data_IF_267882391289
#
_entry.id   IF_267882391289
#
_cell.length_a   1.000
_cell.length_b   1.000
_cell.length_c   1.000
_cell.angle_alpha   90.00
_cell.angle_beta   90.00
_cell.angle_gamma   90.00
#
_symmetry.space_group_name_H-M   'P 1'
#
loop_
_entity.id
_entity.type
_entity.pdbx_description
1 polymer ?
#
# COMPACT_ATOMS: atom_id res chain seq x y z
N UNK A 1 5.29 6.95 -9.27
CA UNK A 1 6.09 5.51 -9.02
C UNK A 1 4.76 5.14 -8.47
N UNK A 2 4.71 3.35 -8.68
CA UNK A 2 4.02 2.75 -9.00
C UNK A 2 4.01 1.14 -8.55
N UNK A 3 3.68 0.80 -8.08
CA UNK A 3 3.99 -0.63 -7.51
C UNK A 3 2.84 -1.56 -8.07
N UNK A 4 2.83 -3.29 -8.31
CA UNK A 4 1.76 -3.81 -8.26
C UNK A 4 1.63 -4.49 -6.70
N UNK A 5 0.17 -4.84 -6.38
CA UNK A 5 0.22 -5.67 -4.59
C UNK A 5 -1.15 -5.95 -4.79
N UNK A 6 -1.77 -7.21 -3.92
CA UNK A 6 -2.75 -7.39 -3.65
C UNK A 6 -3.55 -6.25 -3.33
N UNK A 7 -4.72 -6.54 -3.60
CA UNK A 7 -5.95 -5.13 -3.56
C UNK A 7 -7.44 -6.17 -2.66
N UNK A 8 -7.24 -5.89 -1.59
CA UNK A 8 -7.97 -6.71 -0.66
C UNK A 8 -9.84 -6.46 -0.90
N UNK A 9 -10.20 -4.85 -1.14
CA UNK A 9 -11.08 -5.12 -2.02
C UNK A 9 -11.43 -5.48 -3.36
N UNK A 10 -10.97 -5.56 -4.24
CA UNK A 10 -10.71 -5.63 -5.54
C UNK A 10 -10.88 -7.58 -5.69
N UNK A 11 -9.87 -7.98 -4.35
CA UNK A 11 -9.51 -9.23 -4.31
C UNK A 11 -8.79 -10.24 -5.16
N UNK A 12 -8.00 -9.31 -6.03
CA UNK A 12 -7.05 -9.56 -6.99
C UNK A 12 -5.72 -8.52 -7.06
N UNK A 13 -4.33 -9.17 -7.41
CA UNK A 13 -3.51 -7.98 -7.92
C UNK A 13 -3.72 -6.52 -8.59
N UNK A 14 -3.22 -5.72 -8.58
CA UNK A 14 -3.89 -4.19 -8.54
C UNK A 14 -2.77 -3.35 -8.92
N UNK A 15 -2.38 -2.17 -9.73
CA UNK A 15 -1.70 -1.46 -9.94
C UNK A 15 -2.04 -0.46 -8.51
N UNK A 16 -1.22 -0.21 -7.84
CA UNK A 16 -1.15 0.97 -7.05
C UNK A 16 -0.10 2.27 -7.11
N UNK A 17 -0.61 3.28 -7.14
CA UNK A 17 0.05 4.67 -7.52
C UNK A 17 0.49 5.26 -6.16
N UNK A 18 1.46 5.91 -5.83
CA UNK A 18 2.69 6.73 -4.91
C UNK A 18 1.36 8.42 -4.49
N UNK A 19 0.86 8.20 -3.14
CA UNK A 19 0.68 9.12 -2.97
C UNK A 19 1.53 9.60 -2.62
N UNK A 20 2.04 9.45 -1.53
CA UNK A 20 3.13 10.07 -0.05
C UNK A 20 3.99 9.34 0.25
N UNK A 21 5.13 10.16 0.49
CA UNK A 21 6.02 9.01 1.05
C UNK A 21 6.78 9.76 2.22
N UNK A 22 7.14 9.52 3.50
CA UNK A 22 8.06 9.83 4.81
C UNK A 22 8.70 9.08 5.64
N UNK A 23 10.01 9.43 6.01
CA UNK A 23 11.01 8.83 6.83
C UNK A 23 10.59 8.92 8.35
N UNK A 24 10.50 7.53 8.73
CA UNK A 24 10.48 7.61 10.59
C UNK A 24 11.36 6.62 10.96
N UNK A 25 11.14 7.19 12.58
CA UNK A 25 12.34 6.28 13.00
C UNK A 25 12.16 4.35 13.09
N UNK A 26 10.73 3.69 12.26
CA UNK A 26 10.59 2.44 12.40
C UNK A 26 10.49 2.36 10.78
N UNK A 27 11.45 3.14 9.61
CA UNK A 27 11.66 2.95 8.58
C UNK A 27 11.08 4.03 7.53
N UNK A 28 10.72 3.65 6.50
CA UNK A 28 9.98 4.77 5.12
C UNK A 28 8.72 4.14 5.06
N UNK A 29 7.95 5.34 5.40
CA UNK A 29 6.83 5.04 5.17
C UNK A 29 5.97 5.15 3.82
N UNK A 30 5.26 4.60 2.89
CA UNK A 30 4.62 4.75 2.12
C UNK A 30 3.34 4.60 2.37
N UNK A 31 2.38 5.86 1.54
CA UNK A 31 1.44 5.63 1.33
C UNK A 31 0.63 5.59 0.27
N UNK A 32 -0.19 4.34 -0.90
CA UNK A 32 -0.62 4.00 -1.59
C UNK A 32 -1.91 4.26 -2.21
N UNK A 33 -2.60 4.36 -3.39
CA UNK A 33 -4.30 3.90 -3.49
C UNK A 33 -3.83 3.02 -4.55
N UNK A 34 -5.36 2.18 -4.92
CA UNK A 34 -5.45 1.67 -5.92
C UNK A 34 -5.83 2.40 -6.86
N UNK A 35 -5.78 2.24 -8.28
CA UNK A 35 -6.10 2.87 -9.43
C UNK A 35 -7.81 2.22 -10.04
N UNK A 36 -7.79 1.39 -9.36
CA UNK A 36 -9.62 0.61 -9.65
C UNK A 36 -10.40 1.43 -8.59
N UNK A 37 -9.88 1.15 -7.34
CA UNK A 37 -11.37 1.16 -6.42
C UNK A 37 -10.77 1.69 -5.03
N UNK A 38 -9.61 2.72 -5.23
CA UNK A 38 -9.51 3.90 -4.63
C UNK A 38 -8.66 3.34 -3.23
N UNK A 39 -8.60 1.85 -2.73
CA UNK A 39 -8.11 1.48 -1.83
C UNK A 39 -7.04 1.73 -1.10
N UNK A 40 -6.40 2.08 -0.14
CA UNK A 40 -5.54 2.66 0.42
C UNK A 40 -4.76 1.78 1.30
N UNK A 41 -3.58 1.84 1.30
CA UNK A 41 -2.33 1.11 1.65
C UNK A 41 -1.17 1.97 1.91
N UNK A 42 -0.65 1.74 3.34
CA UNK A 42 0.66 2.16 4.24
C UNK A 42 1.48 0.46 4.31
N UNK A 43 2.55 0.63 3.36
CA UNK A 43 3.83 0.05 4.14
C UNK A 43 4.61 0.95 4.71
N UNK A 44 5.60 0.42 5.86
CA UNK A 44 6.37 0.75 6.70
C UNK A 44 7.71 -0.05 6.56
N UNK A 45 8.89 0.24 6.05
CA UNK A 45 9.68 -0.87 5.30
C UNK A 45 9.67 -2.34 4.59
N UNK A 46 9.81 -2.94 5.27
CA UNK A 46 9.48 -4.30 4.80
C UNK A 46 8.44 -4.89 5.72
N UNK A 47 8.40 -4.80 6.85
CA UNK A 47 7.73 -5.22 8.43
C UNK A 47 6.59 -5.29 7.98
N UNK A 48 5.86 -4.19 7.69
CA UNK A 48 4.34 -3.39 7.53
C UNK A 48 3.46 -3.68 6.49
N UNK A 49 3.12 -3.86 6.15
CA UNK A 49 1.81 -4.31 5.26
C UNK A 49 0.46 -3.99 5.62
N UNK A 50 -0.37 -2.99 5.45
CA UNK A 50 -2.06 -2.97 5.68
C UNK A 50 -3.03 -3.55 5.33
N UNK A 51 -2.60 -4.00 3.58
CA UNK A 51 -3.21 -4.54 2.80
C UNK A 51 -3.70 -5.90 3.06
N UNK A 52 -2.43 -6.94 3.99
CA UNK A 52 -2.41 -7.88 4.35
C UNK A 52 -3.01 -8.24 5.50
N UNK A 53 -3.67 -7.12 6.59
CA UNK A 53 -4.55 -7.45 7.46
C UNK A 53 -5.58 -8.05 7.23
N UNK A 54 -5.60 -9.22 7.58
CA UNK A 54 -7.38 -9.62 7.62
C UNK A 54 -7.84 -9.34 8.46
N UNK A 55 -9.00 -8.64 8.67
CA UNK A 55 -10.51 -7.98 9.32
C UNK A 55 -10.79 -9.21 10.01
#
# INVERSE_FOLDING_TARGET
MEIEHYCPECGEERSFSLMASNQMHLGKKTKWWCEECGYEMVLIGEDVDTASAQA
#
